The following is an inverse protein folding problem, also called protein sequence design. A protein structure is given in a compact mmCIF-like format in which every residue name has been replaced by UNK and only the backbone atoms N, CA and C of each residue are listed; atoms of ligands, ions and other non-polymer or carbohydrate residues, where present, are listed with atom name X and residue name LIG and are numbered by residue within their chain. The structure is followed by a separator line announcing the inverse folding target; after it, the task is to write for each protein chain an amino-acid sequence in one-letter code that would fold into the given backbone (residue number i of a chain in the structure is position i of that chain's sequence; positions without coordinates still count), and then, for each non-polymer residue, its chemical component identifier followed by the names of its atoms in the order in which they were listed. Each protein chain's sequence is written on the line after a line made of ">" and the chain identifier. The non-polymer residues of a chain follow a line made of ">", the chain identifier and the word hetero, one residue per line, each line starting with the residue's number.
data_IF_727171773941
#
_entry.id   IF_727171773941
#
_cell.length_a   1.000
_cell.length_b   1.000
_cell.length_c   1.000
_cell.angle_alpha   90.00
_cell.angle_beta   90.00
_cell.angle_gamma   90.00
#
_symmetry.space_group_name_H-M   'P 1'
#
loop_
_entity.id
_entity.type
_entity.pdbx_description
1 polymer ?
#
# COMPACT_ATOMS: atom_id res chain seq x y z
N UNK A 1 9.36 -4.65 -20.98
CA UNK A 1 9.75 -5.38 -19.36
C UNK A 1 8.93 -7.22 -19.19
N UNK A 2 8.60 -7.96 -19.09
CA UNK A 2 8.06 -9.44 -19.13
C UNK A 2 7.04 -8.73 -18.72
N UNK A 3 6.60 -8.33 -17.65
CA UNK A 3 5.00 -7.39 -17.39
C UNK A 3 4.40 -6.86 -18.17
N UNK A 4 5.45 -5.90 -18.93
CA UNK A 4 4.69 -4.74 -20.19
C UNK A 4 4.39 -5.95 -21.20
N UNK A 5 4.69 -6.71 -21.16
CA UNK A 5 3.85 -7.50 -22.48
C UNK A 5 3.09 -8.29 -22.07
N UNK A 6 2.61 -9.05 -20.59
CA UNK A 6 1.80 -9.60 -20.01
C UNK A 6 0.31 -8.34 -20.33
N UNK A 7 0.62 -7.00 -20.07
CA UNK A 7 -0.12 -6.06 -19.85
C UNK A 7 -0.85 -5.67 -21.46
N UNK A 8 0.24 -5.69 -22.12
CA UNK A 8 0.39 -5.31 -23.83
C UNK A 8 -1.19 -6.31 -24.26
N UNK A 9 -0.88 -7.85 -23.78
CA UNK A 9 -1.80 -8.68 -24.35
C UNK A 9 -2.98 -8.78 -23.71
N UNK A 10 -3.57 -8.12 -22.64
CA UNK A 10 -4.11 -8.05 -21.75
C UNK A 10 -4.72 -9.02 -20.58
N UNK A 11 -3.38 -9.40 -20.11
CA UNK A 11 -2.90 -10.89 -19.48
C UNK A 11 -3.39 -10.08 -17.80
N UNK A 12 -3.12 -9.19 -17.86
CA UNK A 12 -2.97 -8.99 -16.36
C UNK A 12 -2.95 -6.99 -16.47
N UNK A 13 -3.88 -6.60 -15.96
CA UNK A 13 -3.27 -5.05 -15.72
C UNK A 13 -2.44 -4.51 -14.19
N UNK A 14 -1.53 -3.89 -14.93
CA UNK A 14 -0.60 -2.97 -13.72
C UNK A 14 -1.39 -2.14 -13.52
N UNK A 15 -1.51 -1.37 -12.03
CA UNK A 15 -1.86 -0.35 -11.30
C UNK A 15 -0.84 0.16 -10.76
N UNK A 16 -0.16 1.51 -10.56
CA UNK A 16 0.28 2.16 -9.69
C UNK A 16 0.00 2.18 -7.98
N UNK A 17 0.95 2.83 -7.69
CA UNK A 17 0.75 3.28 -5.97
C UNK A 17 1.89 4.88 -5.69
N UNK A 18 1.58 5.15 -4.64
CA UNK A 18 2.31 6.25 -3.85
C UNK A 18 4.10 5.46 -4.66
N UNK A 19 4.79 6.56 -4.66
CA UNK A 19 6.70 6.49 -5.16
C UNK A 19 6.69 5.70 -3.74
N UNK A 20 6.90 6.15 -2.65
CA UNK A 20 7.76 4.64 -2.01
C UNK A 20 6.73 4.43 -1.13
N UNK A 21 5.32 3.94 -1.21
CA UNK A 21 4.57 3.32 -0.35
C UNK A 21 3.93 4.31 0.74
N UNK A 22 4.29 5.44 0.87
CA UNK A 22 3.77 6.59 2.05
C UNK A 22 2.83 6.15 2.73
N UNK A 23 2.59 6.51 3.96
CA UNK A 23 1.03 6.40 4.53
C UNK A 23 0.47 7.48 4.47
N UNK A 24 -0.42 7.74 2.99
CA UNK A 24 -0.81 8.86 2.53
C UNK A 24 -1.99 10.02 3.62
N UNK A 25 -2.85 9.00 4.42
CA UNK A 25 -3.86 9.89 5.54
C UNK A 25 -2.78 10.85 6.34
N UNK A 26 -1.89 10.38 6.88
CA UNK A 26 -1.24 10.63 7.90
C UNK A 26 -0.04 11.93 7.29
N UNK A 27 0.12 11.82 5.94
CA UNK A 27 0.94 12.86 5.73
C UNK A 27 0.59 14.28 5.81
N UNK A 28 1.02 15.30 6.21
CA UNK A 28 0.39 16.58 6.99
C UNK A 28 -0.15 17.72 5.65
N UNK A 29 0.61 17.54 4.05
CA UNK A 29 0.09 17.94 3.55
C UNK A 29 -0.69 17.62 2.29
N UNK A 30 -1.76 18.32 1.74
CA UNK A 30 -2.02 17.52 0.18
C UNK A 30 -1.44 17.91 -0.71
N UNK A 31 -0.15 18.59 -0.51
CA UNK A 31 1.41 18.79 -1.44
C UNK A 31 2.04 17.39 -1.30
N UNK A 32 2.26 17.36 -0.33
CA UNK A 32 2.78 15.44 0.08
C UNK A 32 2.25 14.94 -0.52
N UNK A 33 1.00 14.12 -0.30
CA UNK A 33 0.04 13.21 -0.99
C UNK A 33 0.09 13.15 -2.64
N UNK A 34 0.07 14.33 -3.10
CA UNK A 34 -0.19 14.85 -4.54
C UNK A 34 1.37 14.42 -4.76
N UNK A 35 2.45 14.80 -4.03
CA UNK A 35 3.95 14.47 -4.92
C UNK A 35 4.05 12.92 -4.78
N UNK A 36 3.69 12.54 -3.85
CA UNK A 36 3.70 10.88 -3.96
C UNK A 36 3.05 10.04 -5.28
N UNK A 37 1.56 10.49 -5.06
CA UNK A 37 1.04 9.92 -6.30
C UNK A 37 1.51 10.66 -7.54
N UNK A 38 2.07 11.61 -7.55
CA UNK A 38 2.47 12.44 -9.19
C UNK A 38 3.67 11.27 -9.20
N UNK A 39 4.47 11.23 -8.33
CA UNK A 39 5.54 10.62 -9.32
C UNK A 39 6.15 9.27 -9.31
N UNK A 40 4.68 8.20 -8.49
CA UNK A 40 4.05 7.21 -8.19
C UNK A 40 3.82 6.54 -10.01
N UNK A 41 3.07 7.95 -10.71
CA UNK A 41 2.45 7.87 -11.99
C UNK A 41 3.40 8.05 -13.02
N UNK A 42 4.48 9.15 -12.53
CA UNK A 42 5.40 9.29 -13.75
C UNK A 42 6.08 8.03 -13.91
N UNK A 43 6.50 7.55 -12.74
CA UNK A 43 7.16 6.40 -12.89
C UNK A 43 6.92 4.59 -13.81
N UNK A 44 5.45 5.06 -13.45
CA UNK A 44 4.43 3.61 -13.98
C UNK A 44 4.52 4.31 -15.91
N UNK A 45 4.27 5.26 -15.82
CA UNK A 45 4.14 5.93 -17.33
C UNK A 45 5.32 5.86 -18.28
N UNK A 46 6.59 6.09 -17.49
CA UNK A 46 8.05 6.16 -18.30
C UNK A 46 8.17 4.47 -18.22
N UNK A 47 7.84 3.49 -17.66
CA UNK A 47 7.84 2.37 -17.33
C UNK A 47 7.39 1.38 -18.15
N UNK A 48 6.28 1.94 -18.01
CA UNK A 48 5.19 1.01 -19.26
C UNK A 48 4.68 1.57 -20.23
N UNK A 49 4.49 2.85 -21.10
CA UNK A 49 4.79 4.10 -22.03
C UNK A 49 2.82 4.24 -21.96
N UNK A 50 2.29 4.38 -20.70
CA UNK A 50 0.77 4.34 -20.81
C UNK A 50 0.29 4.97 -19.35
N UNK A 51 -0.69 5.69 -19.18
CA UNK A 51 -1.08 6.04 -17.85
C UNK A 51 -1.55 4.87 -16.90
N UNK A 52 -1.42 4.83 -16.06
CA UNK A 52 -1.96 3.62 -15.19
C UNK A 52 -3.73 4.38 -14.96
N UNK A 53 -4.60 3.36 -15.24
CA UNK A 53 -6.05 3.37 -14.86
C UNK A 53 -6.06 3.27 -13.37
N UNK A 54 -5.36 2.24 -12.67
CA UNK A 54 -6.31 2.00 -11.22
C UNK A 54 -4.59 2.78 -10.29
N UNK A 55 -5.41 2.95 -9.00
CA UNK A 55 -4.01 3.10 -7.47
C UNK A 55 -4.36 1.88 -6.50
N UNK A 56 -2.89 1.87 -6.20
CA UNK A 56 -2.92 0.62 -4.95
C UNK A 56 -2.74 2.07 -3.94
N UNK A 57 -4.02 2.21 -3.07
CA UNK A 57 -3.45 3.28 -2.05
C UNK A 57 -2.57 2.07 -1.14
N UNK A 58 -1.34 3.05 -0.70
CA UNK A 58 -0.95 2.03 0.61
C UNK A 58 -1.36 2.01 1.31
N UNK A 59 -1.59 0.58 2.17
CA UNK A 59 -2.30 -0.13 2.83
C UNK A 59 -3.66 -0.20 2.68
N UNK A 60 -4.17 -0.04 1.84
CA UNK A 60 -5.75 0.55 1.51
C UNK A 60 -6.13 1.67 2.15
N UNK A 61 -5.00 2.74 2.92
CA UNK A 61 -5.46 3.63 3.82
C UNK A 61 -6.09 4.70 3.00
N UNK A 62 -7.16 4.85 3.67
CA UNK A 62 -8.29 5.94 3.06
C UNK A 62 -8.59 6.99 4.04
N UNK A 63 -8.53 8.19 3.43
CA UNK A 63 -9.09 9.50 4.51
C UNK A 63 -10.03 10.21 3.33
N UNK A 64 -11.40 10.42 3.92
CA UNK A 64 -12.20 11.45 3.96
C UNK A 64 -11.81 13.29 3.86
N UNK A 65 -12.65 13.89 2.87
CA UNK A 65 -12.32 15.25 3.66
C UNK A 65 -12.69 15.82 4.18
N UNK A 66 -11.53 16.44 5.58
CA UNK A 66 -12.31 16.83 6.75
C UNK A 66 -11.49 17.79 6.75
N UNK A 67 -11.92 18.76 7.91
CA UNK A 67 -11.15 19.90 8.84
C UNK A 67 -9.44 19.00 10.04
N UNK A 68 -8.64 18.48 9.10
CA UNK A 68 -7.70 17.80 9.39
C UNK A 68 -6.71 18.43 10.34
N UNK A 69 -6.32 17.87 11.44
CA UNK A 69 -5.14 18.42 12.90
C UNK A 69 -4.05 17.20 12.70
N UNK A 70 -3.10 17.21 11.96
CA UNK A 70 -2.25 16.56 12.99
C UNK A 70 -1.81 16.22 13.94
N UNK A 71 -1.72 14.62 14.14
CA UNK A 71 -1.67 14.27 15.22
C UNK A 71 -1.12 14.42 16.47
N UNK A 72 -0.12 14.85 16.27
CA UNK A 72 1.25 15.03 17.16
C UNK A 72 1.83 16.55 17.21
N UNK A 73 0.79 17.24 17.60
CA UNK A 73 0.47 19.02 16.96
C UNK A 73 0.83 19.51 16.21
N UNK A 74 0.49 20.49 16.42
CA UNK A 74 0.29 21.66 15.04
C UNK A 74 -0.84 22.90 15.31
N UNK A 75 -0.31 24.02 14.32
CA UNK A 75 -1.52 25.65 14.44
C UNK A 75 -2.99 25.55 14.47
N UNK A 76 -3.61 23.82 14.51
CA UNK A 76 -4.63 24.29 14.42
C UNK A 76 -5.59 23.60 13.25
N UNK A 77 -6.60 22.96 13.49
CA UNK A 77 -7.51 22.23 12.18
C UNK A 77 -7.42 22.93 10.67
N UNK A 78 -6.66 22.37 10.04
CA UNK A 78 -7.06 23.15 8.45
C UNK A 78 -7.66 21.66 7.24
N UNK A 79 -8.47 22.42 6.67
CA UNK A 79 -9.00 21.79 5.77
C UNK A 79 -7.93 21.12 4.32
N UNK A 80 -8.44 19.46 4.44
CA UNK A 80 -7.45 18.46 3.53
C UNK A 80 -8.50 17.99 2.98
N UNK A 81 -8.33 17.88 1.35
CA UNK A 81 -9.25 17.02 0.61
C UNK A 81 -9.17 15.83 0.58
N UNK A 82 -10.05 14.87 0.64
CA UNK A 82 -10.04 13.44 0.58
C UNK A 82 -9.03 13.02 -0.47
N UNK A 83 -8.36 12.06 -0.10
CA UNK A 83 -7.75 10.90 -0.80
C UNK A 83 -8.55 10.86 -2.56
N UNK A 84 -10.09 10.33 -2.49
CA UNK A 84 -10.41 10.10 -3.72
C UNK A 84 -10.53 11.34 -4.65
N UNK A 85 -10.64 12.86 -3.72
CA UNK A 85 -10.47 14.16 -4.20
C UNK A 85 -8.92 14.32 -5.00
N UNK A 86 -8.02 13.95 -4.13
CA UNK A 86 -6.90 14.08 -4.83
C UNK A 86 -6.65 12.84 -6.36
N UNK A 87 -6.67 11.81 -6.04
CA UNK A 87 -6.68 10.31 -6.84
C UNK A 87 -7.55 11.07 -8.50
N UNK A 88 -8.89 11.42 -8.00
CA UNK A 88 -9.83 12.37 -8.92
C UNK A 88 -9.02 13.27 -10.13
N UNK A 89 -8.05 14.13 -9.38
CA UNK A 89 -7.35 15.56 -9.87
C UNK A 89 -6.04 15.00 -10.58
N UNK A 90 -5.57 13.86 -9.99
CA UNK A 90 -4.43 13.34 -11.34
C UNK A 90 -5.00 12.35 -12.00
N UNK A 91 -6.37 11.92 -12.20
CA UNK A 91 -6.59 11.40 -12.73
C UNK A 91 -6.65 9.54 -13.11
N UNK A 92 -6.99 9.51 -12.04
CA UNK A 92 -6.67 8.13 -11.45
C UNK A 92 -8.48 7.43 -11.42
N UNK A 93 -8.74 6.47 -11.82
CA UNK A 93 -10.14 5.41 -12.36
C UNK A 93 -10.21 5.01 -10.99
N UNK A 94 -9.78 4.08 -10.05
CA UNK A 94 -10.29 3.58 -9.27
C UNK A 94 -9.27 2.97 -8.61
N UNK A 95 -9.54 2.87 -7.46
CA UNK A 95 -8.66 2.55 -6.14
C UNK A 95 -9.59 1.20 -5.18
N UNK A 96 -8.70 0.63 -4.45
CA UNK A 96 -9.11 -0.78 -3.57
C UNK A 96 -9.22 -0.35 -1.90
N UNK A 97 -10.33 -0.94 -1.27
CA UNK A 97 -10.29 -0.20 0.36
C UNK A 97 -10.74 -1.85 1.05
N UNK A 98 -10.37 -1.90 2.50
CA UNK A 98 -10.75 -2.97 3.11
C UNK A 98 -12.57 -3.10 3.37
N UNK A 99 -12.89 -4.37 3.81
CA UNK A 99 -14.59 -4.53 3.38
C UNK A 99 -15.14 -3.77 4.92
N UNK A 100 -14.78 -3.35 5.82
CA UNK A 100 -15.27 -2.66 6.95
C UNK A 100 -15.16 -1.25 6.81
N UNK A 101 -14.20 -0.60 6.33
CA UNK A 101 -14.83 0.97 5.66
C UNK A 101 -15.99 0.46 5.02
N UNK A 102 -16.65 -0.43 3.95
CA UNK A 102 -17.81 -0.78 3.14
C UNK A 102 -19.07 -0.85 4.48
N UNK A 103 -18.60 -1.26 5.84
CA UNK A 103 -20.07 -1.31 5.95
C UNK A 103 -20.06 -0.30 7.61
N UNK A 104 -19.43 0.42 6.77
CA UNK A 104 -19.72 1.67 7.79
C UNK A 104 -18.58 1.79 9.10
N UNK A 105 -17.66 1.30 8.91
CA UNK A 105 -15.80 1.81 9.65
C UNK A 105 -15.77 1.92 10.92
N UNK A 106 -16.59 0.71 11.47
CA UNK A 106 -16.12 0.22 13.25
C UNK A 106 -15.10 -0.37 13.37
N UNK A 107 -13.59 0.82 13.32
CA UNK A 107 -12.76 0.47 14.08
C UNK A 107 -12.94 -0.44 15.02
N UNK A 108 -12.13 -1.57 15.56
CA UNK A 108 -12.51 -2.12 16.89
C UNK A 108 -11.84 -1.41 17.84
N UNK A 109 -12.70 -0.95 18.54
CA UNK A 109 -12.42 0.42 19.83
C UNK A 109 -11.25 -0.52 20.33
N UNK A 110 -10.57 -1.29 21.02
CA UNK A 110 -9.56 -1.81 21.68
C UNK A 110 -8.31 -1.14 21.05
N UNK A 111 -8.06 -0.43 20.01
CA UNK A 111 -6.67 0.24 20.18
C UNK A 111 -6.80 1.37 19.77
N UNK A 112 -8.06 1.86 19.30
CA UNK A 112 -8.22 3.71 19.77
C UNK A 112 -8.40 4.21 21.12
N UNK A 113 -8.28 3.55 22.28
CA UNK A 113 -8.49 3.77 23.18
C UNK A 113 -6.72 3.96 23.90
N UNK A 114 -5.85 2.98 23.28
CA UNK A 114 -4.61 3.19 23.66
C UNK A 114 -3.76 4.55 23.04
N UNK A 115 -3.84 5.24 22.67
CA UNK A 115 -2.89 6.12 21.99
C UNK A 115 -3.67 7.89 21.87
N UNK A 116 -3.28 8.46 22.25
CA UNK A 116 -4.34 10.06 22.56
C UNK A 116 -4.24 10.73 21.15
N UNK A 117 -3.62 10.22 20.24
CA UNK A 117 -3.50 11.14 19.12
C UNK A 117 -4.38 10.51 18.08
N UNK A 118 -5.10 8.86 18.39
CA UNK A 118 -5.65 8.26 17.42
C UNK A 118 -6.94 8.43 17.71
N UNK A 119 -7.13 8.53 18.89
CA UNK A 119 -8.34 9.23 19.53
C UNK A 119 -9.07 10.40 19.44
N UNK A 120 -7.93 11.66 19.54
CA UNK A 120 -8.23 12.70 19.01
C UNK A 120 -8.48 12.45 17.54
N UNK A 121 -7.76 12.18 16.56
CA UNK A 121 -8.06 12.10 15.16
C UNK A 121 -8.97 11.47 14.66
N UNK A 122 -9.66 10.27 15.48
CA UNK A 122 -11.25 9.88 15.65
C UNK A 122 -11.98 10.29 15.56
N UNK A 123 -12.23 11.06 16.78
CA UNK A 123 -13.31 12.12 17.71
C UNK A 123 -13.39 13.15 16.15
N UNK A 124 -12.10 13.81 15.51
CA UNK A 124 -12.05 15.20 14.85
C UNK A 124 -12.23 14.53 13.63
N UNK A 125 -12.56 13.29 12.81
CA UNK A 125 -13.29 12.60 11.84
C UNK A 125 -14.82 12.53 12.39
N UNK A 126 -15.34 11.76 13.30
CA UNK A 126 -16.40 11.91 13.51
C UNK A 126 -17.48 12.94 13.81
N UNK A 127 -16.79 13.83 14.26
CA UNK A 127 -17.41 15.51 14.52
C UNK A 127 -17.73 16.40 13.14
N UNK A 128 -16.93 15.67 12.30
CA UNK A 128 -16.64 16.88 10.81
C UNK A 128 -17.48 15.87 9.56
N UNK A 129 -17.52 14.56 10.08
CA UNK A 129 -17.94 13.30 8.95
C UNK A 129 -19.59 13.20 8.57
N UNK A 130 -19.92 13.77 7.84
CA UNK A 130 -21.38 13.66 7.24
C UNK A 130 -21.36 12.35 6.64
N UNK A 131 -21.98 11.16 7.42
CA UNK A 131 -22.53 10.16 6.80
C UNK A 131 -23.30 10.39 5.71
N UNK A 132 -22.79 10.01 4.17
CA UNK A 132 -23.58 10.23 2.97
C UNK A 132 -25.21 8.89 3.59
N UNK A 133 -26.37 9.68 2.40
CA UNK A 133 -27.54 8.90 2.84
C UNK A 133 -27.66 7.53 2.15
N UNK A 134 -26.74 6.62 1.53
CA UNK A 134 -26.37 5.49 0.93
C UNK A 134 -25.87 4.47 1.67
N UNK A 135 -26.00 3.68 2.18
CA UNK A 135 -24.92 2.30 2.62
C UNK A 135 -24.68 1.60 2.08
N UNK A 136 -24.04 1.16 1.32
CA UNK A 136 -23.42 0.05 0.88
C UNK A 136 -24.33 -2.00 1.68
N UNK A 137 -24.73 -2.46 0.36
CA UNK A 137 -25.00 -3.40 0.98
C UNK A 137 -24.48 -4.89 0.85
N UNK A 138 -23.48 -4.69 0.12
CA UNK A 138 -22.50 -5.94 -0.46
C UNK A 138 -21.02 -5.50 -0.93
N UNK A 139 -19.69 -6.14 -0.01
CA UNK A 139 -18.45 -6.21 -1.40
C UNK A 139 -18.90 -6.32 -2.81
N UNK A 140 -19.52 -6.95 -3.06
CA UNK A 140 -19.01 -7.93 -4.08
C UNK A 140 -19.66 -6.64 -5.69
N UNK A 141 -19.89 -5.38 -5.27
CA UNK A 141 -20.51 -4.65 -6.03
C UNK A 141 -19.34 -3.69 -5.96
N UNK A 142 -18.84 -2.99 -7.63
CA UNK A 142 -17.77 -1.42 -7.53
C UNK A 142 -18.76 -0.24 -7.16
N UNK A 143 -18.56 0.57 -6.75
CA UNK A 143 -18.70 1.71 -5.82
C UNK A 143 -18.09 2.96 -6.49
N UNK A 144 -18.71 4.27 -6.58
CA UNK A 144 -18.20 5.53 -6.00
C UNK A 144 -17.61 6.43 -5.38
N UNK A 145 -16.99 6.78 -4.91
CA UNK A 145 -16.52 8.05 -3.89
C UNK A 145 -17.30 8.97 -4.00
N UNK A 146 -18.14 9.82 -2.78
CA UNK A 146 -18.34 10.52 -2.48
C UNK A 146 -17.44 11.68 -2.03
N UNK A 147 -16.90 12.61 -2.53
CA UNK A 147 -17.79 13.65 -3.76
C UNK A 147 -17.23 13.31 -4.46
N UNK A 148 -16.11 12.99 -4.87
CA UNK A 148 -15.16 12.67 -6.11
C UNK A 148 -15.62 11.93 -7.61
N UNK A 149 -16.17 10.73 -7.21
CA UNK A 149 -16.87 9.95 -8.22
C UNK A 149 -15.55 9.14 -8.57
N UNK A 150 -14.92 8.97 -7.77
CA UNK A 150 -13.64 7.78 -8.23
C UNK A 150 -14.18 6.20 -7.66
N UNK A 151 -14.60 5.30 -8.81
CA UNK A 151 -14.28 4.15 -8.53
C UNK A 151 -13.68 3.02 -7.45
N UNK A 152 -14.28 2.58 -6.94
CA UNK A 152 -13.81 1.75 -5.91
C UNK A 152 -14.09 0.47 -5.71
N UNK A 153 -13.62 -0.69 -5.51
CA UNK A 153 -13.83 -2.22 -4.75
C UNK A 153 -13.33 -2.19 -3.48
N UNK A 154 -14.47 -3.28 -2.98
CA UNK A 154 -13.74 -3.60 -1.58
C UNK A 154 -13.43 -4.66 -1.40
N UNK A 155 -12.03 -5.13 -0.59
CA UNK A 155 -11.65 -6.63 -0.41
C UNK A 155 -12.52 -7.48 0.32
N UNK A 156 -12.67 -8.68 -0.69
CA UNK A 156 -13.35 -9.56 -0.23
C UNK A 156 -13.49 -10.34 1.35
N UNK A 157 -13.74 -10.56 1.75
CA UNK A 157 -13.06 -11.46 3.58
C UNK A 157 -13.23 -12.23 3.81
N UNK A 158 -13.85 -13.21 2.86
CA UNK A 158 -14.16 -14.69 2.52
C UNK A 158 -13.23 -15.30 2.21
N UNK A 159 -12.70 -14.73 0.97
CA UNK A 159 -11.57 -15.08 -0.14
C UNK A 159 -9.95 -14.89 0.72
N UNK A 160 -10.43 -13.61 0.77
CA UNK A 160 -9.03 -12.76 2.40
C UNK A 160 -8.85 -13.89 3.40
N UNK A 161 -9.64 -14.75 3.82
CA UNK A 161 -9.61 -15.34 5.17
C UNK A 161 -9.25 -16.49 4.58
N UNK A 162 -9.74 -17.08 3.69
CA UNK A 162 -9.58 -18.48 3.07
C UNK A 162 -7.96 -18.46 2.76
N UNK A 163 -7.10 -18.02 2.06
CA UNK A 163 -5.90 -17.57 1.77
C UNK A 163 -5.28 -17.02 3.33
N UNK A 164 -5.29 -16.39 3.41
CA UNK A 164 -4.49 -15.40 4.88
C UNK A 164 -4.75 -15.77 6.53
N UNK A 165 -5.44 -16.56 6.37
CA UNK A 165 -5.87 -17.06 8.07
C UNK A 165 -5.05 -18.17 8.69
N UNK A 166 -4.32 -17.38 9.31
CA UNK A 166 -3.07 -18.57 10.18
C UNK A 166 -3.49 -19.99 10.63
N UNK A 167 -4.55 -19.78 10.75
CA UNK A 167 -5.26 -21.21 11.12
C UNK A 167 -6.04 -21.99 10.38
N UNK A 168 -6.46 -21.56 9.09
CA UNK A 168 -7.55 -22.13 8.42
C UNK A 168 -7.30 -22.56 7.37
N UNK A 169 -5.84 -21.06 6.73
CA UNK A 169 -5.64 -20.87 5.64
C UNK A 169 -4.94 -22.02 4.50
N UNK A 170 -4.78 -22.13 3.19
CA UNK A 170 -4.42 -23.13 2.63
C UNK A 170 -2.37 -22.94 2.79
N UNK A 171 -1.74 -21.74 2.90
CA UNK A 171 -0.18 -22.05 3.24
C UNK A 171 -0.04 -22.43 4.29
N UNK A 172 -0.99 -23.23 5.77
CA UNK A 172 -0.83 -23.15 6.60
C UNK A 172 -0.76 -24.99 6.43
N UNK A 173 -1.01 -25.85 5.47
CA UNK A 173 -1.36 -26.98 5.16
C UNK A 173 -0.03 -27.60 5.39
N UNK A 174 -0.29 -28.84 6.11
CA UNK A 174 0.93 -29.93 7.38
C UNK A 174 2.13 -30.24 5.96
N UNK A 175 1.74 -30.39 4.68
CA UNK A 175 2.51 -30.99 3.55
C UNK A 175 2.72 -29.87 2.65
N UNK A 176 2.89 -28.31 3.38
CA UNK A 176 3.31 -27.48 2.13
C UNK A 176 4.57 -26.88 2.71
N UNK A 177 6.13 -26.49 2.17
CA UNK A 177 7.38 -26.12 2.31
C UNK A 177 7.44 -25.04 3.84
N UNK A 178 7.64 -25.61 4.62
CA UNK A 178 8.17 -24.92 5.42
C UNK A 178 9.12 -23.72 5.54
N UNK A 179 8.78 -22.43 5.83
CA UNK A 179 9.70 -21.10 5.60
C UNK A 179 10.72 -20.88 6.64
N UNK A 180 10.31 -21.48 7.47
CA UNK A 180 11.46 -20.79 8.99
C UNK A 180 12.21 -21.91 8.90
N UNK A 181 12.03 -23.48 8.71
CA UNK A 181 13.30 -24.29 9.00
C UNK A 181 13.89 -24.40 7.49
N UNK A 182 15.49 -23.71 7.96
CA UNK A 182 16.47 -23.93 6.83
C UNK A 182 17.52 -24.89 7.28
N UNK A 183 17.77 -25.24 6.16
CA UNK A 183 19.07 -26.03 5.97
C UNK A 183 20.52 -24.89 6.36
N UNK A 184 21.69 -26.04 7.18
CA UNK A 184 22.62 -25.17 7.19
C UNK A 184 23.53 -25.79 7.08
N UNK A 185 24.83 -25.47 5.68
CA UNK A 185 24.92 -24.12 5.36
C UNK A 185 24.20 -24.30 4.15
N UNK A 186 23.57 -22.85 3.77
CA UNK A 186 23.02 -22.89 2.62
C UNK A 186 21.51 -21.97 2.54
N UNK A 187 21.03 -22.06 3.47
CA UNK A 187 19.91 -21.86 4.16
C UNK A 187 18.41 -21.91 2.64
N UNK A 188 19.00 -23.42 2.55
CA UNK A 188 17.62 -23.99 1.58
C UNK A 188 16.80 -25.02 2.84
N UNK A 189 15.34 -24.83 2.07
CA UNK A 189 14.04 -25.43 2.74
C UNK A 189 14.12 -26.51 2.14
N UNK A 190 13.68 -28.14 2.84
CA UNK A 190 13.85 -29.16 2.90
C UNK A 190 12.45 -29.62 3.55
N UNK A 191 12.10 -29.00 4.39
CA UNK A 191 10.82 -29.85 5.43
C UNK A 191 9.63 -29.06 5.31
N UNK A 192 8.72 -29.97 5.60
CA UNK A 192 6.86 -29.83 5.44
C UNK A 192 6.39 -29.04 6.83
N UNK A 193 5.88 -28.35 6.44
CA UNK A 193 5.05 -27.58 7.55
C UNK A 193 4.41 -28.53 8.97
N UNK A 194 4.12 -29.68 8.46
CA UNK A 194 3.94 -30.89 9.45
C UNK A 194 2.96 -30.70 10.45
N UNK A 195 2.54 -29.83 11.52
CA UNK A 195 1.81 -29.28 11.89
C UNK A 195 1.75 -28.13 12.35
N UNK A 196 1.21 -26.81 12.29
CA UNK A 196 1.20 -25.62 12.81
C UNK A 196 1.48 -25.43 14.32
N UNK A 197 1.72 -26.61 15.28
CA UNK A 197 2.08 -26.65 16.77
C UNK A 197 2.94 -27.33 16.87
N UNK A 198 3.96 -27.77 15.97
CA UNK A 198 4.69 -28.87 15.97
C UNK A 198 6.05 -27.63 15.66
N UNK A 199 7.11 -28.29 16.82
CA UNK A 199 8.42 -27.82 16.86
C UNK A 199 9.57 -27.57 15.77
N UNK A 200 10.55 -26.81 15.18
CA UNK A 200 11.14 -27.26 14.02
C UNK A 200 11.94 -28.70 13.89
N UNK A 201 12.16 -28.85 15.24
CA UNK A 201 12.85 -30.10 15.06
C UNK A 201 12.06 -31.64 14.94
N UNK A 202 10.70 -31.34 14.67
CA UNK A 202 9.82 -32.39 14.58
C UNK A 202 9.32 -32.41 13.03
N UNK A 203 9.52 -31.48 12.38
CA UNK A 203 9.24 -30.81 10.95
C UNK A 203 9.51 -32.05 9.91
N UNK A 204 9.17 -33.18 9.10
CA UNK A 204 8.99 -34.01 8.45
C UNK A 204 9.93 -33.60 7.09
N UNK A 205 10.25 -34.24 6.11
CA UNK A 205 10.36 -33.96 5.00
C UNK A 205 8.82 -33.57 4.08
N UNK A 206 10.20 -32.49 2.85
CA UNK A 206 9.07 -32.31 1.71
C UNK A 206 8.89 -33.43 1.27
N UNK A 207 8.02 -33.53 0.35
CA UNK A 207 7.76 -34.55 -0.43
C UNK A 207 6.46 -33.68 -1.56
N UNK A 208 6.93 -33.31 -2.84
CA UNK A 208 6.81 -32.82 -4.09
C UNK A 208 5.43 -33.23 -4.77
N UNK A 209 5.18 -34.25 -4.32
CA UNK A 209 4.02 -34.91 -5.12
C UNK A 209 3.01 -34.56 -4.66
N UNK A 210 2.78 -34.89 -3.21
CA UNK A 210 1.94 -34.84 -2.25
C UNK A 210 1.52 -32.98 -2.32
N UNK A 211 2.29 -32.14 -1.92
CA UNK A 211 2.18 -30.91 -1.80
C UNK A 211 1.65 -30.38 -3.21
N UNK A 212 2.04 -30.92 -4.48
CA UNK A 212 1.35 -30.74 -5.82
C UNK A 212 -0.33 -31.35 -5.71
N UNK A 213 -0.54 -32.41 -4.92
CA UNK A 213 -1.95 -33.06 -4.73
C UNK A 213 -2.83 -31.98 -3.91
N UNK A 214 -2.27 -31.38 -2.76
CA UNK A 214 -2.87 -30.48 -2.63
C UNK A 214 -2.98 -29.28 -2.80
N UNK A 215 -2.48 -28.73 -3.98
CA UNK A 215 -2.73 -27.40 -4.17
C UNK A 215 -3.72 -28.21 -5.43
N UNK A 216 -4.05 -28.92 -6.13
CA UNK A 216 -4.76 -29.26 -7.22
C UNK A 216 -6.20 -28.94 -6.04
N UNK A 217 -6.42 -29.57 -4.66
CA UNK A 217 -7.60 -29.83 -4.05
C UNK A 217 -7.48 -28.17 -3.63
N UNK A 218 -6.61 -27.68 -3.13
CA UNK A 218 -7.12 -26.34 -2.85
C UNK A 218 -7.44 -25.27 -3.65
N UNK A 219 -7.23 -25.31 -4.38
CA UNK A 219 -7.25 -24.74 -5.68
C UNK A 219 -8.86 -25.32 -6.52
N UNK A 220 -9.31 -26.60 -6.27
CA UNK A 220 -10.97 -26.63 -6.49
C UNK A 220 -11.44 -26.09 -5.25
N UNK A 221 -10.64 -26.11 -4.41
CA UNK A 221 -12.20 -25.88 -2.76
C UNK A 221 -12.03 -24.18 -3.29
N UNK A 222 -11.11 -23.18 -3.54
CA UNK A 222 -11.23 -22.08 -3.89
C UNK A 222 -12.17 -21.75 -5.02
N UNK A 223 -12.30 -22.56 -6.17
CA UNK A 223 -13.10 -21.96 -7.01
C UNK A 223 -14.63 -22.37 -6.45
N UNK A 224 -14.54 -23.63 -5.90
CA UNK A 224 -15.92 -23.76 -5.09
C UNK A 224 -16.12 -22.78 -4.58
N UNK A 225 -15.99 -22.06 -3.56
CA UNK A 225 -15.75 -20.85 -3.15
C UNK A 225 -16.13 -19.76 -3.16
N UNK A 226 -15.34 -19.33 -4.87
CA UNK A 226 -15.77 -18.01 -5.39
C UNK A 226 -17.21 -18.36 -5.84
N UNK A 227 -17.57 -20.00 -6.50
CA UNK A 227 -19.00 -19.63 -7.10
C UNK A 227 -19.93 -19.39 -5.88
N UNK A 228 -19.68 -20.22 -4.65
CA UNK A 228 -20.57 -20.29 -3.70
C UNK A 228 -21.03 -18.43 -3.10
N UNK A 229 -19.90 -17.88 -3.22
CA UNK A 229 -20.08 -16.14 -2.56
C UNK A 229 -20.84 -15.48 -3.63
N UNK A 230 -21.08 -15.91 -5.18
CA UNK A 230 -21.68 -15.70 -5.86
C UNK A 230 -22.69 -15.83 -6.13
N UNK A 231 -23.47 -16.98 -5.35
CA UNK A 231 -24.09 -17.71 -5.66
C UNK A 231 -25.78 -17.35 -6.13
N UNK A 232 -25.84 -16.19 -4.78
CA UNK A 232 -26.92 -14.61 -4.68
C UNK A 232 -26.92 -13.70 -5.41
N UNK A 233 -25.57 -14.32 -5.82
CA UNK A 233 -25.75 -12.41 -6.51
C UNK A 233 -26.22 -12.72 -8.39
N UNK A 234 -26.73 -11.74 -8.89
CA UNK A 234 -27.36 -11.56 -10.23
C UNK A 234 -26.14 -11.64 -11.52
N UNK A 235 -25.18 -10.16 -10.29
CA UNK A 235 -24.22 -10.05 -10.77
C UNK A 235 -23.15 -9.41 -9.68
N UNK A 236 -21.94 -9.83 -10.12
CA UNK A 236 -21.05 -9.03 -8.86
C UNK A 236 -19.17 -9.17 -9.17
N UNK A 237 -18.69 -8.77 -8.34
CA UNK A 237 -17.55 -8.99 -8.72
C UNK A 237 -16.48 -9.03 -7.23
N UNK A 238 -16.16 -10.05 -7.31
CA UNK A 238 -15.12 -10.89 -5.99
C UNK A 238 -13.48 -9.84 -6.17
N UNK A 239 -13.55 -8.95 -5.09
CA UNK A 239 -12.31 -8.27 -5.29
C UNK A 239 -10.72 -9.31 -3.84
N UNK A 240 -10.17 -10.53 -4.44
CA UNK A 240 -9.49 -11.14 -3.59
C UNK A 240 -8.08 -10.28 -4.08
N UNK A 241 -7.63 -9.35 -2.75
CA UNK A 241 -6.54 -8.84 -2.71
C UNK A 241 -5.07 -10.04 -1.55
N UNK A 242 -3.94 -9.38 -2.15
CA UNK A 242 -2.99 -10.08 -1.30
C UNK A 242 -1.53 -9.39 -1.84
N UNK A 243 -0.70 -9.62 -0.76
CA UNK A 243 0.65 -9.70 -1.14
C UNK A 243 1.13 -10.30 -2.05
N UNK A 244 2.01 -9.53 -2.95
CA UNK A 244 2.44 -10.54 -3.93
C UNK A 244 3.60 -11.57 -3.47
N UNK A 245 4.53 -11.08 -2.78
CA UNK A 245 5.34 -12.24 -1.88
C UNK A 245 4.69 -13.36 -1.41
N UNK A 246 3.24 -13.58 -0.86
CA UNK A 246 2.91 -14.76 -0.04
C UNK A 246 3.06 -16.11 -1.32
N UNK A 247 2.71 -15.49 -2.42
CA UNK A 247 2.93 -16.44 -3.76
C UNK A 247 4.12 -16.86 -3.80
N UNK A 248 4.72 -17.65 -3.55
CA UNK A 248 6.43 -18.20 -3.54
C UNK A 248 7.37 -18.08 -2.82
N UNK A 249 7.28 -16.92 -1.77
CA UNK A 249 8.21 -16.37 -0.79
C UNK A 249 7.61 -17.22 0.44
N UNK A 250 6.62 -16.63 0.87
CA UNK A 250 5.82 -17.15 2.11
C UNK A 250 5.21 -18.29 2.23
N UNK A 251 4.58 -18.52 1.32
CA UNK A 251 3.37 -19.72 0.71
C UNK A 251 4.16 -20.20 -0.67
N UNK A 252 5.28 -20.99 -0.60
CA UNK A 252 6.47 -21.85 -2.13
C UNK A 252 5.43 -22.42 -2.94
N UNK A 253 4.58 -23.09 -3.03
CA UNK A 253 3.20 -23.57 -3.53
C UNK A 253 2.36 -22.62 -4.00
N UNK A 254 2.31 -21.48 -3.95
CA UNK A 254 1.44 -20.03 -4.24
C UNK A 254 0.87 -20.05 -5.27
N UNK A 255 2.10 -19.67 -6.35
CA UNK A 255 2.24 -19.47 -7.66
C UNK A 255 1.58 -20.62 -8.45
N UNK A 256 1.87 -21.88 -8.38
CA UNK A 256 1.15 -23.22 -9.09
C UNK A 256 -0.08 -23.16 -8.73
N UNK A 257 -0.91 -22.94 -7.18
CA UNK A 257 -2.01 -22.70 -6.93
C UNK A 257 -2.86 -21.67 -7.78
N UNK A 258 -2.14 -20.44 -7.68
CA UNK A 258 -2.59 -19.66 -8.86
C UNK A 258 -2.89 -19.99 -10.38
N UNK A 259 -2.07 -20.43 -10.83
CA UNK A 259 -2.27 -20.98 -11.82
C UNK A 259 -3.16 -22.16 -12.06
N UNK A 260 -3.17 -23.04 -11.30
CA UNK A 260 -4.48 -23.82 -11.06
C UNK A 260 -5.76 -23.60 -10.90
N UNK A 261 -5.76 -22.57 -10.02
CA UNK A 261 -7.21 -21.36 -9.96
C UNK A 261 -7.69 -21.08 -11.32
N UNK A 262 -6.14 -20.61 -11.85
CA UNK A 262 -6.66 -19.60 -13.20
C UNK A 262 -7.26 -20.50 -14.45
N UNK A 263 -6.22 -21.70 -14.50
CA UNK A 263 -6.91 -22.81 -15.67
C UNK A 263 -8.56 -23.53 -14.79
N UNK A 264 -8.59 -23.41 -13.88
CA UNK A 264 -10.50 -23.91 -13.60
C UNK A 264 -11.35 -23.19 -14.07
N UNK A 265 -11.06 -22.04 -13.75
CA UNK A 265 -11.77 -20.62 -13.87
C UNK A 265 -11.72 -20.07 -15.29
N UNK A 266 -11.10 -20.95 -15.87
CA UNK A 266 -10.61 -20.42 -17.40
C UNK A 266 -11.88 -21.79 -18.33
N UNK A 267 -12.32 -22.89 -17.61
CA UNK A 267 -12.67 -23.82 -18.16
C UNK A 267 -14.10 -23.12 -18.88
N UNK A 268 -14.72 -23.75 -20.11
CA UNK A 268 -16.22 -23.16 -20.79
C UNK A 268 -17.36 -23.66 -19.43
N UNK A 269 -17.09 -24.41 -18.54
CA UNK A 269 -18.01 -25.00 -17.49
C UNK A 269 -18.02 -23.94 -16.30
N UNK A 270 -17.01 -22.84 -16.10
CA UNK A 270 -16.86 -22.39 -15.16
C UNK A 270 -18.02 -20.94 -15.53
N UNK A 271 -19.04 -20.77 -13.96
CA UNK A 271 -19.62 -19.23 -14.34
C UNK A 271 -18.77 -18.07 -13.98
N UNK A 272 -17.97 -18.59 -13.30
CA UNK A 272 -17.15 -17.42 -12.78
C UNK A 272 -15.86 -16.86 -14.28
N UNK A 273 -15.49 -15.80 -14.25
CA UNK A 273 -14.98 -15.12 -15.19
C UNK A 273 -14.10 -14.22 -14.82
N UNK A 274 -12.38 -13.99 -15.25
CA UNK A 274 -11.54 -13.42 -14.32
C UNK A 274 -11.45 -12.76 -15.57
N UNK A 275 -10.87 -11.29 -14.85
CA UNK A 275 -10.76 -10.12 -15.93
C UNK A 275 -9.83 -9.47 -14.92
N UNK A 276 -9.34 -8.07 -15.59
CA UNK A 276 -8.99 -7.36 -15.19
C UNK A 276 -9.93 -6.14 -14.23
N UNK A 277 -9.02 -4.80 -13.53
CA UNK A 277 -10.22 -4.16 -12.62
C UNK A 277 -10.56 -3.68 -13.45
N UNK A 278 -10.01 -3.00 -14.24
CA UNK A 278 -11.04 -1.95 -15.67
C UNK A 278 -12.08 -3.21 -16.31
N UNK A 279 -11.82 -3.93 -16.72
CA UNK A 279 -12.76 -4.98 -17.66
C UNK A 279 -14.48 -5.20 -16.46
N UNK A 280 -13.36 -5.32 -15.10
CA UNK A 280 -14.52 -5.96 -13.98
C UNK A 280 -15.32 -4.58 -14.18
N UNK A 281 -14.58 -3.25 -14.33
CA UNK A 281 -15.89 -1.54 -13.71
C UNK A 281 -16.28 -1.98 -15.19
N UNK A 282 -16.31 -2.31 -16.27
CA UNK A 282 -16.83 -2.07 -17.48
C UNK A 282 -17.92 -3.01 -17.43
N UNK A 283 -17.76 -4.00 -16.87
CA UNK A 283 -19.15 -5.08 -17.06
C UNK A 283 -20.17 -5.46 -16.33
N UNK A 284 -19.52 -4.75 -14.66
CA UNK A 284 -20.72 -3.97 -13.69
C UNK A 284 -20.18 -2.34 -13.63
N UNK A 285 -20.63 -1.66 -13.66
CA UNK A 285 -20.57 -0.08 -13.72
C UNK A 285 -21.22 0.18 -12.23
N UNK A 286 -20.19 0.88 -11.31
CA UNK A 286 -20.06 1.13 -10.33
C UNK A 286 -21.56 2.75 -10.33
N UNK A 287 -22.78 2.37 -10.05
CA UNK A 287 -23.88 3.28 -10.07
C UNK A 287 -24.21 4.00 -8.47
N UNK A 288 -23.94 3.73 -7.71
CA UNK A 288 -23.59 3.49 -6.51
C UNK A 288 -22.90 5.06 -5.64
N UNK A 289 -23.52 5.94 -5.25
CA UNK A 289 -22.53 6.83 -4.74
C UNK A 289 -22.37 7.09 -2.96
N UNK A 290 -20.90 6.28 -2.59
CA UNK A 290 -20.70 6.26 -1.21
C UNK A 290 -19.79 6.98 -0.65
N UNK A 291 -20.10 7.72 0.45
CA UNK A 291 -19.20 8.09 1.61
C UNK A 291 -18.30 7.60 2.31
N UNK A 292 -16.83 7.43 2.45
CA UNK A 292 -16.07 6.44 3.15
C UNK A 292 -15.66 6.98 4.21
N UNK A 293 -15.61 5.80 4.98
CA UNK A 293 -14.60 6.26 6.69
C UNK A 293 -13.33 6.37 6.12
N UNK A 294 -12.92 7.04 7.04
CA UNK A 294 -11.44 6.89 7.56
C UNK A 294 -10.85 5.27 7.71
N UNK A 295 -9.98 4.53 7.45
CA UNK A 295 -9.22 3.39 7.87
C UNK A 295 -8.10 3.05 7.22
N UNK A 296 -7.72 1.80 7.23
CA UNK A 296 -7.04 1.21 6.25
C UNK A 296 -6.82 -0.46 6.55
N UNK A 297 -6.72 -1.12 6.21
CA UNK A 297 -6.62 -2.87 5.95
C UNK A 297 -6.07 -3.46 7.06
N UNK A 298 -4.64 -2.20 7.65
CA UNK A 298 -4.30 -3.06 9.07
C UNK A 298 -5.24 -3.55 10.02
N UNK A 299 -3.98 -3.76 10.67
CA UNK A 299 -4.38 -4.54 12.68
C UNK A 299 -5.53 -3.10 13.17
N UNK A 300 -6.88 -3.63 13.08
CA UNK A 300 -7.44 -3.18 14.11
C UNK A 300 -8.22 -1.43 12.94
N UNK A 301 -7.93 -1.74 11.89
CA UNK A 301 -9.21 -1.32 10.25
C UNK A 301 -8.47 0.28 10.79
N UNK A 302 -7.75 0.92 11.14
CA UNK A 302 -7.82 2.17 11.37
C UNK A 302 -5.89 2.62 11.44
N UNK A 303 -5.24 3.29 12.26
CA UNK A 303 -4.15 3.73 11.90
C UNK A 303 -3.21 3.10 12.43
N UNK A 304 -3.16 2.78 13.79
CA UNK A 304 -2.68 2.01 14.80
C UNK A 304 -1.23 1.35 14.37
N UNK A 305 -0.85 0.70 13.53
CA UNK A 305 0.02 0.20 12.38
C UNK A 305 1.42 0.60 12.43
N UNK A 306 0.60 1.88 12.14
CA UNK A 306 1.53 3.41 11.57
C UNK A 306 1.77 4.46 12.56
N UNK A 307 0.64 4.78 13.36
CA UNK A 307 1.02 5.68 14.30
C UNK A 307 0.60 5.23 15.90
N UNK A 308 1.42 5.17 16.57
CA UNK A 308 1.34 4.28 18.01
C UNK A 308 2.85 5.03 18.53
N UNK A 309 2.82 5.00 19.89
CA UNK A 309 3.97 5.40 21.04
C UNK A 309 5.57 5.27 20.78
N UNK A 310 5.24 3.72 19.76
CA UNK A 310 6.79 3.46 19.13
C UNK A 310 7.05 4.24 17.67
N UNK A 311 6.12 4.36 17.09
CA UNK A 311 6.24 5.35 15.81
C UNK A 311 5.87 6.98 15.58
N UNK A 312 5.46 7.04 16.75
CA UNK A 312 5.25 8.93 16.76
C UNK A 312 6.32 9.76 16.67
N UNK A 313 7.85 9.45 16.63
CA UNK A 313 8.93 10.54 16.48
C UNK A 313 9.09 10.12 15.34
N UNK A 314 8.64 9.00 14.09
CA UNK A 314 9.12 9.22 12.55
C UNK A 314 8.14 10.16 12.01
N UNK A 315 6.58 10.27 12.47
CA UNK A 315 5.89 11.33 11.91
C UNK A 315 6.42 12.74 12.42
N UNK A 316 7.06 12.96 13.46
CA UNK A 316 7.27 14.49 14.12
C UNK A 316 8.74 14.59 12.89
N UNK A 317 9.19 13.65 12.79
CA UNK A 317 10.21 13.79 11.60
C UNK A 317 10.20 14.11 10.35
N UNK A 318 8.51 13.80 9.79
CA UNK A 318 7.95 13.55 8.42
C UNK A 318 7.49 15.24 8.32
N UNK A 319 7.09 15.66 9.56
CA UNK A 319 5.86 16.68 9.43
C UNK A 319 7.13 17.79 9.76
N UNK A 320 8.20 17.67 10.24
CA UNK A 320 9.40 18.78 10.68
C UNK A 320 10.11 18.76 9.46
N UNK A 321 9.96 17.95 7.91
CA UNK A 321 10.83 17.87 7.06
C UNK A 321 9.51 18.60 6.03
N UNK A 322 8.65 18.35 5.81
CA UNK A 322 7.68 18.71 5.00
C UNK A 322 7.20 20.27 5.51
N UNK A 323 7.31 20.72 6.28
CA UNK A 323 7.24 22.10 6.91
C UNK A 323 8.27 23.01 6.14
N UNK A 324 9.23 22.47 6.27
CA UNK A 324 10.64 22.99 5.46
C UNK A 324 11.04 22.77 4.25
N UNK A 325 10.58 21.53 3.31
CA UNK A 325 10.78 21.16 2.04
C UNK A 325 9.47 22.06 1.55
N UNK A 326 8.38 22.30 1.45
CA UNK A 326 7.52 23.06 0.93
C UNK A 326 7.99 24.32 0.84
N UNK A 327 8.45 25.62 1.49
CA UNK A 327 8.89 26.60 1.07
C UNK A 327 10.06 26.54 0.38
N UNK A 328 11.33 25.99 0.14
CA UNK A 328 12.37 25.56 -0.64
C UNK A 328 11.67 25.00 -2.14
N UNK A 329 10.68 24.65 -2.33
CA UNK A 329 10.35 24.34 -3.80
C UNK A 329 9.16 25.94 -4.15
N UNK A 330 8.55 26.25 -3.16
CA UNK A 330 8.01 27.46 -3.48
C UNK A 330 9.02 28.77 -4.04
N UNK A 331 10.06 29.09 -3.19
CA UNK A 331 10.64 30.04 -2.89
C UNK A 331 11.91 29.94 -4.30
N UNK A 332 12.16 28.78 -4.94
CA UNK A 332 13.18 28.36 -5.79
C UNK A 332 12.30 28.75 -7.25
N UNK A 333 11.08 28.57 -6.91
CA UNK A 333 9.79 29.19 -7.93
C UNK A 333 10.32 30.31 -8.59
N UNK A 334 10.54 31.52 -7.54
CA UNK A 334 10.57 32.79 -7.13
C UNK A 334 12.22 33.47 -7.77
N UNK A 335 13.21 32.75 -8.48
CA UNK A 335 13.80 32.97 -9.47
C UNK A 335 15.44 32.83 -8.84
N UNK A 336 15.66 32.21 -7.73
CA UNK A 336 16.66 31.85 -7.17
C UNK A 336 17.41 30.32 -7.80
N UNK A 337 18.44 30.36 -8.66
CA UNK A 337 18.81 29.18 -9.61
C UNK A 337 19.29 27.93 -8.09
N UNK A 338 17.91 27.52 -7.71
CA UNK A 338 18.44 26.07 -6.85
C UNK A 338 19.43 24.69 -7.97
N UNK A 339 20.30 24.33 -6.62
CA UNK A 339 20.47 23.20 -7.45
C UNK A 339 20.24 21.91 -7.59
N UNK A 340 19.83 21.47 -8.64
CA UNK A 340 18.96 20.70 -9.05
C UNK A 340 19.41 18.87 -8.66
N UNK A 341 20.72 19.08 -8.07
CA UNK A 341 21.34 17.70 -7.97
C UNK A 341 20.95 17.60 -6.39
N UNK A 342 21.21 18.73 -5.72
CA UNK A 342 20.94 18.73 -4.18
C UNK A 342 18.97 18.66 -4.43
N UNK A 343 18.18 19.19 -5.55
CA UNK A 343 17.39 19.12 -4.84
C UNK A 343 16.67 17.78 -5.12
N UNK A 344 16.59 17.22 -6.01
CA UNK A 344 16.66 15.74 -6.91
C UNK A 344 16.91 14.77 -5.42
N UNK A 345 18.32 14.79 -5.05
CA UNK A 345 18.70 14.14 -3.92
C UNK A 345 17.07 14.31 -2.32
N UNK A 346 17.17 15.39 -2.05
CA UNK A 346 16.31 16.36 -0.87
C UNK A 346 14.71 15.37 -1.57
N UNK A 347 14.31 15.36 -2.79
CA UNK A 347 13.32 14.95 -2.83
C UNK A 347 13.09 12.98 -2.56
N UNK A 348 14.18 12.49 -2.96
CA UNK A 348 14.23 10.94 -2.67
C UNK A 348 14.64 10.64 -1.30
N UNK A 349 15.39 11.57 -1.04
CA UNK A 349 15.21 11.52 1.07
C UNK A 349 14.37 11.54 1.54
N UNK A 350 13.41 12.77 1.16
CA UNK A 350 11.86 12.74 1.62
C UNK A 350 11.20 11.21 1.46
N UNK A 351 11.42 11.32 -0.21
CA UNK A 351 10.30 10.01 -0.61
C UNK A 351 10.81 8.61 0.25
N UNK A 352 11.58 8.82 0.56
CA UNK A 352 12.33 7.35 1.43
C UNK A 352 11.86 7.04 2.71
N UNK A 353 11.84 8.76 3.67
CA UNK A 353 11.58 9.02 4.49
C UNK A 353 10.00 8.87 5.12
N UNK A 354 9.41 8.92 4.03
CA UNK A 354 7.51 8.65 4.12
C UNK A 354 7.60 7.41 4.26
N UNK A 355 8.04 6.28 3.64
CA UNK A 355 7.87 4.82 3.28
C UNK A 355 6.59 4.55 4.45
N UNK A 356 5.75 4.12 4.41
CA UNK A 356 4.64 2.98 5.23
C UNK A 356 5.71 1.78 6.01
N UNK A 357 6.97 1.60 5.22
CA UNK A 357 7.36 0.03 5.47
C UNK A 357 8.21 0.61 7.27
N UNK A 358 9.01 1.99 7.23
CA UNK A 358 9.37 2.01 8.54
C UNK A 358 8.55 1.96 9.70
N UNK A 359 7.75 2.98 9.89
CA UNK A 359 6.91 2.14 10.95
C UNK A 359 5.61 1.07 11.01
N UNK A 360 5.64 0.10 10.12
CA UNK A 360 4.98 -0.88 10.10
C UNK A 360 6.35 -2.02 10.79
N UNK A 361 7.42 -1.59 10.15
CA UNK A 361 8.40 -2.62 10.45
C UNK A 361 8.77 -2.51 12.16
N UNK A 362 8.78 -1.14 12.74
CA UNK A 362 9.13 -1.45 14.16
C UNK A 362 7.67 -1.81 14.92
N UNK A 363 6.43 -1.64 14.48
CA UNK A 363 4.64 -2.34 14.82
C UNK A 363 5.18 -3.82 15.25
N UNK A 364 5.21 -3.94 14.06
CA UNK A 364 5.20 -5.68 13.67
C UNK A 364 6.34 -6.46 14.44
N UNK A 365 7.76 -5.85 15.06
CA UNK A 365 8.42 -6.44 15.43
C UNK A 365 9.51 -6.84 14.49
N UNK A 366 9.39 -7.17 13.21
CA UNK A 366 9.75 -7.73 12.33
C UNK A 366 11.47 -7.48 12.21
N UNK A 367 11.73 -6.03 12.23
CA UNK A 367 13.12 -5.66 12.11
C UNK A 367 13.18 -4.38 12.59
N UNK A 368 12.77 -3.66 13.58
CA UNK A 368 12.31 -2.94 14.29
C UNK A 368 14.15 -1.89 14.47
N UNK A 369 14.88 -2.05 15.14
CA UNK A 369 16.31 -1.57 14.73
C UNK A 369 17.30 -1.39 13.56
N UNK A 370 16.59 -1.71 12.21
CA UNK A 370 16.55 -1.39 11.00
C UNK A 370 16.15 -0.12 10.64
N UNK A 371 14.48 -0.58 11.02
CA UNK A 371 13.56 0.60 10.35
C UNK A 371 13.82 1.88 11.06
N UNK A 372 13.89 1.96 12.20
CA UNK A 372 14.63 2.93 13.63
C UNK A 372 15.81 4.07 12.93
N UNK A 373 16.66 3.04 12.44
CA UNK A 373 18.10 3.59 11.93
C UNK A 373 17.53 4.25 10.27
N UNK A 374 16.95 3.48 9.52
CA UNK A 374 16.48 3.68 8.30
C UNK A 374 16.07 5.37 8.06
N UNK A 375 15.12 5.11 9.00
CA UNK A 375 14.03 6.71 9.00
C UNK A 375 14.78 7.77 9.54
N UNK A 376 15.54 7.64 10.61
CA UNK A 376 16.04 8.90 11.37
C UNK A 376 17.68 9.16 10.14
N UNK A 377 18.72 7.85 9.64
CA UNK A 377 19.61 8.34 8.50
C UNK A 377 18.43 9.20 7.50
N UNK A 378 17.53 9.22 6.45
CA UNK A 378 16.83 9.84 5.37
C UNK A 378 16.43 11.39 6.17
N UNK A 379 15.99 11.28 7.23
CA UNK A 379 15.91 12.70 8.23
C UNK A 379 17.12 13.00 7.93
N UNK A 380 18.01 12.76 8.53
CA UNK A 380 19.42 13.59 8.97
C UNK A 380 20.52 14.27 7.49
N UNK A 381 19.54 13.69 6.76
CA UNK A 381 20.40 13.53 5.06
C UNK A 381 19.50 14.66 4.92
N UNK A 382 18.23 14.42 5.01
CA UNK A 382 17.02 15.38 4.47
C UNK A 382 17.24 16.82 4.86
N UNK A 383 17.79 17.11 6.40
CA UNK A 383 18.14 18.06 7.01
C UNK A 383 19.31 19.07 6.93
N UNK A 384 20.27 17.44 5.91
CA UNK A 384 21.63 18.26 5.94
C UNK A 384 21.27 18.83 4.34
N UNK A 385 20.92 18.34 3.60
CA UNK A 385 20.25 18.60 2.07
C UNK A 385 19.55 20.03 1.93
N UNK A 386 18.68 20.50 2.78
CA UNK A 386 17.96 21.45 3.11
C UNK A 386 18.93 22.71 3.90
N UNK A 387 19.52 22.00 3.95
CA UNK A 387 20.83 23.65 4.98
C UNK A 387 22.17 23.86 3.82
N UNK A 388 21.93 23.12 3.13
CA UNK A 388 22.92 23.30 2.23
C UNK A 388 22.44 24.18 0.83
N UNK A 389 21.11 23.81 0.19
CA UNK A 389 19.74 24.08 -0.40
C UNK A 389 20.10 25.94 0.17
N UNK A 390 19.71 26.20 1.13
CA UNK A 390 19.84 27.39 1.91
C UNK A 390 21.04 28.05 2.03
N UNK A 391 21.54 27.34 1.70
CA UNK A 391 23.20 28.34 1.99
C UNK A 391 24.14 29.33 0.78
N UNK A 392 24.85 30.14 0.80
CA UNK A 392 25.33 30.84 -0.16
C UNK A 392 26.52 30.57 -0.55
N UNK A 393 27.47 29.83 0.59
CA UNK A 393 28.89 29.20 0.42
C UNK A 393 28.43 28.31 -0.22
N UNK A 394 29.64 27.80 -1.51
CA UNK A 394 29.84 26.87 -2.64
C UNK A 394 29.82 25.54 -0.93
N UNK A 395 29.77 24.69 -1.49
CA UNK A 395 30.03 22.70 -1.20
C UNK A 395 31.62 22.55 -1.01
N UNK A 396 32.41 21.80 0.15
CA UNK A 396 33.53 21.46 0.07
C UNK A 396 33.92 20.19 -0.42
N UNK A 397 35.11 20.10 -0.78
CA UNK A 397 35.46 18.57 -1.45
C UNK A 397 35.18 17.22 -0.75
N UNK A 398 34.97 17.16 0.49
CA UNK A 398 34.27 16.91 1.51
C UNK A 398 32.80 16.46 1.03
N UNK A 399 32.05 17.55 0.93
CA UNK A 399 30.54 17.35 0.65
C UNK A 399 30.59 16.86 -0.62
N UNK A 400 31.46 17.23 -1.20
CA UNK A 400 30.96 16.11 -2.51
C UNK A 400 31.18 14.77 -2.64
N UNK A 401 32.23 14.66 -1.99
CA UNK A 401 32.35 12.93 -1.67
C UNK A 401 31.22 12.34 -1.13
N UNK A 402 30.60 12.93 -0.05
CA UNK A 402 29.08 12.40 0.39
C UNK A 402 28.25 12.41 -0.33
N UNK A 403 28.16 13.59 -1.36
CA UNK A 403 27.08 13.61 -1.86
C UNK A 403 27.09 12.41 -3.27
N UNK A 404 28.27 11.89 -3.55
CA UNK A 404 28.61 10.64 -4.81
C UNK A 404 27.95 9.46 -3.37
N UNK A 405 28.66 9.06 -2.29
CA UNK A 405 28.14 8.22 -1.60
C UNK A 405 26.66 8.09 -1.67
N UNK A 406 25.72 9.37 -1.34
CA UNK A 406 24.94 8.79 -1.09
C UNK A 406 23.67 8.96 -2.28
N UNK A 407 23.84 9.22 -3.69
CA UNK A 407 23.67 8.93 -4.75
C UNK A 407 23.96 7.75 -5.39
N UNK A 408 25.06 7.05 -4.65
CA UNK A 408 25.19 5.53 -5.05
C UNK A 408 24.51 4.94 -3.96
N UNK A 409 24.25 4.94 -3.52
CA UNK A 409 23.14 4.27 -2.00
C UNK A 409 21.68 4.41 -2.49
N UNK A 410 21.27 5.67 -2.42
CA UNK A 410 19.80 6.20 -2.56
C UNK A 410 19.65 6.40 -3.50
N UNK A 411 19.76 5.83 -4.95
CA UNK A 411 19.51 5.45 -6.71
C UNK A 411 18.49 4.92 -6.53
N UNK A 412 17.11 6.03 -5.65
CA UNK A 412 16.04 5.25 -6.20
C UNK A 412 15.40 6.65 -6.83
N UNK A 413 14.31 6.53 -8.57
CA UNK A 413 14.26 7.86 -9.14
C UNK A 413 15.26 8.62 -9.62
N UNK A 414 15.55 7.56 -11.28
CA UNK A 414 16.42 8.61 -11.74
C UNK A 414 16.09 10.20 -11.91
N UNK A 415 15.06 10.41 -12.02
CA UNK A 415 14.45 11.26 -12.68
C UNK A 415 13.07 11.88 -11.51
N UNK A 416 13.23 12.40 -11.08
CA UNK A 416 11.89 13.47 -10.36
C UNK A 416 11.37 14.22 -10.90
N UNK A 417 9.75 14.35 -10.73
CA UNK A 417 8.71 14.76 -10.98
C UNK A 417 8.43 16.09 -10.21
N UNK A 418 8.35 17.11 -10.14
CA UNK A 418 8.60 18.32 -9.44
C UNK A 418 7.15 18.89 -9.46
N UNK A 419 6.56 19.42 -8.41
CA UNK A 419 4.94 19.58 -8.14
C UNK A 419 4.43 20.63 -9.39
N UNK A 420 5.61 21.03 -9.99
CA UNK A 420 5.42 22.47 -11.38
C UNK A 420 5.20 21.89 -12.40
N UNK A 421 5.36 20.24 -12.53
CA UNK A 421 5.47 19.66 -13.28
C UNK A 421 6.80 19.93 -14.14
N UNK A 422 7.78 20.24 -13.80
CA UNK A 422 9.40 19.99 -14.25
C UNK A 422 10.02 18.33 -14.05
N UNK A 423 10.67 17.95 -14.45
CA UNK A 423 11.18 17.00 -14.19
C UNK A 423 13.10 17.15 -13.80
N UNK A 424 13.56 16.57 -12.93
CA UNK A 424 14.73 17.07 -12.84
C UNK A 424 15.57 15.71 -12.06
#
# INVERSE_FOLDING_TARGET
>A
SAFGHFQETGSIEIITSAATHGYLPLLSSDQSVRHQVQQGRFVYEKYFGRKPAGFWLPECAYRPAYGWQPPLGGSGPYDRLGLDQILSQENLNYFFIDNHLLRGGEARGVYLERFPALQHLWNRYKENYESGPVRPQTPYLPYLSYPAGVAFMARDEITGQQVWSRYSGYPGDSYYLEFHKKHFPGGLRYWRITSSSSDLADKLPYETEIAAARVEEHARHFVWLLAEVLKDQEQGIITSLYDTELFGHWWFEGPEWLYQVIKKLSAPESNIRLATASSCLEAVPPGILVSLPEGSWGEGGFHWIWLNDKTAWIWSRIYELEKKFWPVLENGASGRALDLRLLKLLCQEKFLLESSDWPFLISTMTAGDYAETRASLHFERSMKLLNWLSRTSNLTPEDYFWLEEIESEDSLFREVLLPNGNII
#
